data_IF_071353567584
#
_entry.id   IF_071353567584
#
_cell.length_a   1.000
_cell.length_b   1.000
_cell.length_c   1.000
_cell.angle_alpha   90.00
_cell.angle_beta   90.00
_cell.angle_gamma   90.00
#
_symmetry.space_group_name_H-M   'P 1'
#
loop_
_entity.id
_entity.type
_entity.pdbx_description
1 polymer ?
#
# COMPACT_ATOMS: atom_id res chain seq x y z
N UNK A 1 -30.72 5.01 54.93
CA UNK A 1 -30.79 6.35 53.71
C UNK A 1 -28.99 6.42 53.81
N UNK A 2 -29.07 6.68 52.53
CA UNK A 2 -29.50 6.85 50.91
C UNK A 2 -27.88 6.83 50.22
N UNK A 3 -28.46 6.13 48.97
CA UNK A 3 -27.77 5.90 47.87
C UNK A 3 -26.42 6.65 47.56
N UNK A 4 -25.58 6.51 47.01
CA UNK A 4 -24.80 6.61 46.07
C UNK A 4 -24.29 5.22 44.98
N UNK A 5 -25.01 4.68 44.42
CA UNK A 5 -24.73 3.90 42.77
C UNK A 5 -25.22 5.23 41.75
N UNK A 6 -23.84 4.28 40.71
CA UNK A 6 -24.03 5.22 39.68
C UNK A 6 -22.87 6.42 39.23
N UNK A 7 -21.52 5.50 38.58
CA UNK A 7 -20.88 6.09 37.38
C UNK A 7 -19.75 5.32 37.70
N UNK A 8 -19.55 3.99 37.11
CA UNK A 8 -18.51 3.22 36.16
C UNK A 8 -19.02 2.60 34.91
N UNK A 9 -19.96 3.11 33.96
CA UNK A 9 -20.29 3.44 32.50
C UNK A 9 -19.98 4.31 31.41
N UNK A 10 -18.90 4.43 31.53
CA UNK A 10 -18.36 5.41 30.16
C UNK A 10 -16.76 5.09 29.67
N UNK A 11 -16.57 4.88 28.62
CA UNK A 11 -15.54 4.95 27.85
C UNK A 11 -14.60 3.72 28.05
N UNK A 12 -14.98 2.81 27.22
CA UNK A 12 -14.17 1.60 26.91
C UNK A 12 -14.57 1.39 25.13
N UNK A 13 -14.29 2.62 24.41
CA UNK A 13 -14.65 2.65 23.24
C UNK A 13 -14.17 3.91 22.71
N UNK A 14 -12.81 3.66 22.43
CA UNK A 14 -12.25 4.67 21.66
C UNK A 14 -11.28 3.44 20.43
N UNK A 15 -11.13 2.54 20.45
CA UNK A 15 -10.22 1.70 19.50
C UNK A 15 -11.09 1.17 18.22
N UNK A 16 -11.56 2.04 17.48
CA UNK A 16 -12.17 2.05 16.09
C UNK A 16 -12.47 3.24 15.47
N UNK A 17 -11.10 3.81 15.49
CA UNK A 17 -11.26 5.36 14.30
C UNK A 17 -9.54 5.81 13.77
N UNK A 18 -8.54 5.03 13.76
CA UNK A 18 -7.71 4.98 13.50
C UNK A 18 -7.22 4.58 11.94
N UNK A 19 -8.15 3.43 11.81
CA UNK A 19 -8.37 2.49 10.27
C UNK A 19 -9.02 3.58 8.67
N UNK A 20 -9.61 3.87 9.01
CA UNK A 20 -10.29 5.27 7.74
C UNK A 20 -9.15 5.99 6.94
N UNK A 21 -8.42 6.40 7.38
CA UNK A 21 -7.79 7.88 7.30
C UNK A 21 -6.41 7.48 6.49
N UNK A 22 -5.90 6.30 6.05
CA UNK A 22 -4.70 5.52 5.47
C UNK A 22 -5.26 5.68 4.50
N UNK A 23 -6.61 5.42 3.68
CA UNK A 23 -6.44 4.85 2.51
C UNK A 23 -5.90 6.14 1.20
N UNK A 24 -6.38 7.41 1.03
CA UNK A 24 -6.07 8.12 0.43
C UNK A 24 -4.64 8.95 0.40
N UNK A 25 -4.14 8.78 1.66
CA UNK A 25 -2.11 9.20 1.78
C UNK A 25 -1.71 7.68 1.24
N UNK A 26 -1.96 6.29 0.91
CA UNK A 26 -1.42 5.61 0.15
C UNK A 26 -1.33 5.61 -0.92
N UNK A 27 -2.39 6.20 -1.47
CA UNK A 27 -2.68 6.20 -2.67
C UNK A 27 -1.62 6.92 -3.77
N UNK A 28 -1.52 8.31 -3.01
CA UNK A 28 -0.72 9.10 -3.61
C UNK A 28 0.33 8.46 -3.19
N UNK A 29 1.09 7.62 -2.22
CA UNK A 29 2.64 6.78 -2.39
C UNK A 29 2.91 6.12 -3.60
N UNK A 30 1.58 5.48 -3.47
CA UNK A 30 1.37 4.03 -4.65
C UNK A 30 1.46 4.81 -5.93
N UNK A 31 0.85 6.12 -6.18
CA UNK A 31 0.92 6.50 -7.24
C UNK A 31 2.71 7.04 -7.91
N UNK A 32 3.17 7.99 -6.67
CA UNK A 32 4.89 8.00 -7.01
C UNK A 32 5.81 6.86 -7.05
N UNK A 33 5.72 5.78 -6.32
CA UNK A 33 6.37 4.57 -6.67
C UNK A 33 6.17 3.43 -8.16
N UNK A 34 4.53 3.79 -8.39
CA UNK A 34 4.42 3.15 -9.74
C UNK A 34 5.02 4.29 -11.01
N UNK A 35 4.60 5.29 -10.60
CA UNK A 35 4.90 5.69 -12.24
C UNK A 35 7.07 6.05 -12.18
N UNK A 36 7.49 6.14 -11.28
CA UNK A 36 8.91 6.35 -11.03
C UNK A 36 9.18 4.89 -11.48
N UNK A 37 8.52 3.50 -11.27
CA UNK A 37 9.30 2.48 -12.03
C UNK A 37 8.58 2.18 -13.42
N UNK A 38 8.02 2.70 -13.61
CA UNK A 38 6.52 2.63 -14.76
C UNK A 38 7.71 3.06 -15.97
N UNK A 39 7.24 1.77 -17.20
CA UNK A 39 7.83 2.53 -18.49
C UNK A 39 6.90 2.51 -19.52
N UNK A 40 5.73 2.66 -18.84
CA UNK A 40 4.56 2.74 -19.88
C UNK A 40 4.27 4.11 -20.63
N UNK A 41 3.65 4.23 -21.66
CA UNK A 41 3.88 5.34 -22.36
C UNK A 41 3.11 6.54 -22.03
N UNK A 42 1.66 5.99 -21.21
CA UNK A 42 1.16 6.91 -20.20
C UNK A 42 0.85 6.18 -18.46
N UNK A 43 2.12 6.01 -17.96
CA UNK A 43 2.52 6.19 -16.54
C UNK A 43 1.42 6.42 -15.82
N UNK A 44 0.51 7.66 -15.57
CA UNK A 44 -0.50 8.32 -14.52
C UNK A 44 -1.48 7.37 -14.84
N UNK A 45 -2.15 6.88 -15.94
CA UNK A 45 -3.55 5.77 -16.51
C UNK A 45 -2.94 4.84 -15.63
N UNK A 46 -2.15 4.15 -16.12
CA UNK A 46 -1.45 2.78 -15.85
C UNK A 46 -1.38 2.51 -14.40
N UNK A 47 -0.68 3.22 -13.67
CA UNK A 47 -0.65 3.25 -12.21
C UNK A 47 -2.31 3.51 -11.62
N UNK A 48 -2.76 4.80 -11.99
CA UNK A 48 -4.13 4.81 -11.18
C UNK A 48 -5.28 3.95 -11.47
N UNK A 49 -5.15 2.76 -12.93
CA UNK A 49 -5.73 1.60 -12.85
C UNK A 49 -5.24 0.31 -12.17
N UNK A 50 -4.11 0.41 -11.77
CA UNK A 50 -3.29 -0.39 -10.69
C UNK A 50 -3.55 -0.11 -9.12
N UNK A 51 -3.52 1.23 -8.74
CA UNK A 51 -4.65 1.74 -7.95
C UNK A 51 -5.46 1.53 -7.15
N UNK A 52 -6.22 1.18 -8.07
CA UNK A 52 -7.73 0.79 -7.98
C UNK A 52 -8.12 -0.78 -7.76
N UNK A 53 -6.92 -1.64 -8.33
CA UNK A 53 -7.00 -2.97 -8.38
C UNK A 53 -6.15 -3.69 -7.35
N UNK A 54 -5.05 -2.53 -6.63
CA UNK A 54 -4.19 -2.73 -5.18
C UNK A 54 -4.60 -2.30 -4.23
N UNK A 55 -5.39 -3.12 -3.28
CA UNK A 55 -6.07 -2.36 -2.61
C UNK A 55 -6.14 -3.32 -0.94
N UNK A 56 -6.41 -2.49 -0.02
CA UNK A 56 -6.30 -3.37 1.49
C UNK A 56 -4.87 -3.87 2.28
N UNK A 57 -4.81 -4.44 2.75
CA UNK A 57 -3.25 -5.03 3.44
C UNK A 57 -2.48 -5.20 2.36
N UNK A 58 -2.48 -5.65 1.27
CA UNK A 58 -1.41 -6.16 0.45
C UNK A 58 -1.04 -4.73 -0.42
N UNK A 59 -1.45 -3.36 0.10
CA UNK A 59 -1.35 -2.44 -1.05
C UNK A 59 0.06 -1.77 -0.25
N UNK A 60 0.47 -1.71 1.21
CA UNK A 60 1.15 -1.30 1.58
C UNK A 60 2.46 -2.06 1.77
N UNK A 61 2.30 -3.22 1.40
CA UNK A 61 3.36 -4.53 0.85
C UNK A 61 3.60 -3.88 -0.36
N UNK A 62 3.01 -3.59 -1.82
CA UNK A 62 3.16 -2.92 -2.81
C UNK A 62 3.94 -1.83 -3.25
N UNK A 63 3.69 -1.07 -2.30
CA UNK A 63 4.33 0.15 -2.37
C UNK A 63 5.86 -0.31 -1.88
N UNK A 64 5.94 -0.87 -0.98
CA UNK A 64 7.23 -1.30 -0.15
C UNK A 64 8.35 -1.94 -1.06
N UNK A 65 7.68 -2.96 -1.65
CA UNK A 65 8.15 -3.54 -2.92
C UNK A 65 8.58 -2.62 -4.15
N UNK A 66 7.48 -1.90 -4.66
CA UNK A 66 7.80 -1.02 -5.62
C UNK A 66 8.90 0.02 -5.18
N UNK A 67 9.30 0.36 -4.02
CA UNK A 67 9.91 1.48 -3.67
C UNK A 67 11.28 0.89 -3.51
N UNK A 68 11.60 -0.33 -3.08
CA UNK A 68 12.63 -1.33 -3.15
C UNK A 68 12.96 -1.56 -4.47
N UNK A 69 12.33 -1.98 -5.18
CA UNK A 69 13.08 -2.38 -7.00
C UNK A 69 13.17 -1.06 -7.71
N UNK A 70 12.48 0.33 -7.36
CA UNK A 70 13.20 1.76 -7.94
C UNK A 70 14.32 2.06 -7.31
N UNK A 71 14.65 1.93 -5.91
CA UNK A 71 15.73 2.38 -5.67
C UNK A 71 16.92 1.18 -6.21
N UNK A 72 16.72 -0.06 -6.11
CA UNK A 72 17.58 -0.95 -6.54
C UNK A 72 17.92 -0.69 -7.89
N UNK A 73 16.75 -1.04 -9.06
CA UNK A 73 16.91 0.05 -10.22
C UNK A 73 18.02 1.13 -10.40
N UNK A 74 18.05 2.10 -9.43
CA UNK A 74 18.53 3.08 -9.61
C UNK A 74 20.15 3.08 -8.92
N UNK A 75 20.27 1.81 -8.33
CA UNK A 75 21.88 1.65 -7.47
C UNK A 75 22.44 0.72 -7.96
N UNK A 76 21.68 -0.16 -9.08
CA UNK A 76 22.81 -1.11 -9.84
C UNK A 76 22.63 -1.52 -11.48
N UNK A 77 21.65 -0.67 -11.91
CA UNK A 77 21.67 -0.63 -13.19
C UNK A 77 20.52 -1.81 -13.86
N UNK A 78 20.59 -3.18 -12.81
CA UNK A 78 19.87 -4.13 -13.17
C UNK A 78 18.59 -4.64 -12.80
N UNK A 79 17.72 -5.47 -13.08
CA UNK A 79 16.27 -5.49 -13.06
C UNK A 79 16.77 -5.99 -10.94
N UNK A 80 15.63 -5.40 -10.53
CA UNK A 80 15.50 -5.99 -9.04
C UNK A 80 15.29 -7.20 -9.00
N UNK A 81 16.45 -8.19 -7.83
CA UNK A 81 15.86 -9.47 -7.97
C UNK A 81 14.39 -9.84 -7.23
N UNK A 82 13.27 -10.56 -7.27
CA UNK A 82 12.08 -10.56 -6.97
C UNK A 82 11.96 -11.41 -5.21
N UNK A 83 13.29 -12.30 -5.23
CA UNK A 83 13.47 -13.20 -4.16
C UNK A 83 14.80 -12.74 -3.35
N UNK A 84 14.72 -11.11 -3.22
CA UNK A 84 15.61 -10.75 -2.37
C UNK A 84 14.66 -9.68 -1.49
N UNK A 85 13.22 -9.64 -1.99
CA UNK A 85 12.01 -8.98 -1.21
C UNK A 85 11.87 -9.88 0.34
N UNK A 86 11.39 -9.66 1.08
CA UNK A 86 10.52 -10.43 2.02
C UNK A 86 9.01 -10.64 1.34
N UNK A 87 8.95 -11.83 2.53
CA UNK A 87 7.57 -12.57 1.51
C UNK A 87 6.31 -12.00 1.69
N UNK A 88 6.36 -10.54 2.35
CA UNK A 88 5.19 -9.93 2.39
C UNK A 88 5.12 -8.84 0.88
N UNK A 89 6.16 -8.17 0.90
CA UNK A 89 6.59 -7.65 -0.36
C UNK A 89 6.55 -8.46 -1.70
N UNK A 90 6.90 -9.79 -1.98
CA UNK A 90 6.44 -10.23 -2.78
C UNK A 90 4.96 -10.81 -3.42
N UNK A 91 4.70 -10.62 -1.99
CA UNK A 91 2.84 -10.97 -2.23
C UNK A 91 2.68 -9.74 -2.90
N UNK A 92 2.99 -8.41 -2.22
CA UNK A 92 2.56 -7.31 -3.38
C UNK A 92 2.60 -6.88 -4.32
N UNK A 93 4.17 -7.68 -4.45
CA UNK A 93 4.56 -7.52 -6.22
C UNK A 93 4.01 -8.06 -6.75
N UNK A 94 3.09 -9.34 -6.40
CA UNK A 94 2.57 -10.33 -7.69
C UNK A 94 1.20 -9.52 -7.81
N UNK A 95 0.70 -9.04 -6.74
CA UNK A 95 -0.48 -8.10 -6.93
C UNK A 95 -0.11 -6.94 -7.90
N UNK A 96 0.87 -6.29 -7.97
CA UNK A 96 1.46 -4.71 -8.40
C UNK A 96 1.56 -5.76 -10.23
N UNK A 97 2.27 -6.60 -10.36
CA UNK A 97 2.54 -7.53 -11.54
C UNK A 97 0.95 -8.07 -12.22
N UNK A 98 0.34 -8.64 -11.28
CA UNK A 98 -1.10 -9.03 -12.08
C UNK A 98 -2.22 -7.65 -12.38
N UNK A 99 -2.04 -6.79 -11.36
CA UNK A 99 -3.14 -5.80 -11.64
C UNK A 99 -1.88 -4.91 -13.15
N UNK A 100 -0.98 -4.56 -13.29
CA UNK A 100 -0.35 -4.40 -14.81
C UNK A 100 -0.39 -4.85 -15.61
N UNK A 101 -0.70 -6.11 -15.64
CA UNK A 101 -0.99 -7.24 -16.87
C UNK A 101 -2.73 -6.71 -17.54
N UNK A 102 -3.35 -6.05 -16.26
CA UNK A 102 -5.13 -5.68 -16.49
C UNK A 102 -4.67 -4.38 -16.79
N UNK A 103 -3.75 -3.56 -17.05
CA UNK A 103 -3.88 -2.07 -16.64
C UNK A 103 -3.23 -1.55 -17.90
N UNK A 104 -2.23 -2.13 -18.25
CA UNK A 104 -1.35 -2.31 -19.44
C UNK A 104 -1.88 -1.16 -20.94
#
# INVERSE_FOLDING_TARGET
>A
MTRASRDLGAALATAVLALGFSASAQTDAFMAECQQGSSAADPVKACTCMSGKVTGAVRADAIAAMHSMNTTKGANGGPPDPKALPAAQQKGLEAVIAAHGQCQ
#
